data_IF_138453947259
#
_entry.id   IF_138453947259
#
_cell.length_a   1.000
_cell.length_b   1.000
_cell.length_c   1.000
_cell.angle_alpha   90.00
_cell.angle_beta   90.00
_cell.angle_gamma   90.00
#
_symmetry.space_group_name_H-M   'P 1'
#
loop_
_entity.id
_entity.type
_entity.pdbx_description
1 polymer ?
#
# COMPACT_ATOMS: atom_id res chain seq x y z
N UNK A 1 -29.79 25.03 -21.93
CA UNK A 1 -28.45 24.07 -22.49
C UNK A 1 -27.26 24.10 -21.77
N UNK A 2 -26.88 25.17 -22.25
CA UNK A 2 -25.13 25.73 -22.61
C UNK A 2 -24.83 25.95 -20.99
N UNK A 3 -25.28 26.25 -19.89
CA UNK A 3 -25.51 26.60 -18.97
C UNK A 3 -25.46 25.26 -18.17
N UNK A 4 -25.99 24.47 -18.25
CA UNK A 4 -25.79 22.75 -17.05
C UNK A 4 -24.62 22.67 -18.04
N UNK A 5 -24.56 22.45 -19.27
CA UNK A 5 -23.32 21.76 -20.28
C UNK A 5 -22.36 22.17 -19.42
N UNK A 6 -21.76 23.75 -19.30
CA UNK A 6 -20.60 24.31 -18.75
C UNK A 6 -20.38 24.18 -16.86
N UNK A 7 -21.12 23.38 -16.49
CA UNK A 7 -20.77 23.08 -15.19
C UNK A 7 -20.49 21.75 -14.86
N UNK A 8 -21.12 21.01 -15.85
CA UNK A 8 -19.97 19.69 -16.12
C UNK A 8 -18.80 19.82 -16.29
N UNK A 9 -18.71 20.36 -17.01
CA UNK A 9 -17.78 20.32 -17.70
C UNK A 9 -16.27 20.94 -17.26
N UNK A 10 -16.53 21.80 -16.20
CA UNK A 10 -16.01 22.42 -14.81
C UNK A 10 -15.82 21.68 -13.93
N UNK A 11 -16.93 21.00 -13.66
CA UNK A 11 -16.66 19.85 -12.15
C UNK A 11 -15.48 18.80 -12.61
N UNK A 12 -15.57 18.36 -14.06
CA UNK A 12 -15.39 17.09 -14.68
C UNK A 12 -13.56 18.29 -14.96
N UNK A 13 -13.37 19.03 -15.70
CA UNK A 13 -11.69 19.49 -15.21
C UNK A 13 -11.35 19.37 -13.74
N UNK A 14 -12.05 20.75 -12.86
CA UNK A 14 -11.74 20.10 -11.37
C UNK A 14 -11.49 18.66 -11.05
N UNK A 15 -12.21 17.66 -10.80
CA UNK A 15 -11.83 16.52 -10.91
C UNK A 15 -10.83 15.59 -11.21
N UNK A 16 -10.36 15.81 -12.76
CA UNK A 16 -8.96 15.65 -13.24
C UNK A 16 -7.90 16.30 -13.17
N UNK A 17 -8.28 17.84 -12.66
CA UNK A 17 -7.40 18.17 -11.57
C UNK A 17 -6.54 17.66 -10.54
N UNK A 18 -7.86 17.45 -9.97
CA UNK A 18 -7.46 16.64 -8.46
C UNK A 18 -6.40 14.91 -8.90
N UNK A 19 -7.46 14.70 -9.59
CA UNK A 19 -6.13 13.42 -10.11
C UNK A 19 -5.05 13.76 -9.83
N UNK A 20 -5.20 14.43 -11.15
CA UNK A 20 -3.10 15.00 -11.46
C UNK A 20 -2.60 15.38 -10.56
N UNK A 21 -3.15 16.26 -9.47
CA UNK A 21 -2.31 16.30 -8.66
C UNK A 21 -2.02 15.17 -7.32
N UNK A 22 -2.39 14.13 -7.32
CA UNK A 22 -2.55 13.32 -6.34
C UNK A 22 -1.63 12.18 -7.18
N UNK A 23 -2.13 11.62 -8.73
CA UNK A 23 -1.06 10.57 -9.50
C UNK A 23 0.13 11.89 -9.64
N UNK A 24 0.44 12.35 -10.03
CA UNK A 24 1.55 13.35 -10.53
C UNK A 24 2.84 13.09 -9.06
N UNK A 25 2.51 13.90 -8.71
CA UNK A 25 3.10 13.51 -6.87
C UNK A 25 3.65 12.16 -6.47
N UNK A 26 2.65 11.39 -7.02
CA UNK A 26 2.66 9.90 -6.56
C UNK A 26 3.74 9.13 -7.37
N UNK A 27 3.72 9.21 -8.51
CA UNK A 27 4.55 9.01 -9.67
C UNK A 27 6.14 9.10 -9.12
N UNK A 28 5.91 10.28 -8.48
CA UNK A 28 7.31 11.01 -8.72
C UNK A 28 8.20 10.52 -7.58
N UNK A 29 7.25 10.30 -6.24
CA UNK A 29 7.26 9.49 -4.95
C UNK A 29 7.84 7.98 -4.94
N UNK A 30 7.00 7.59 -5.96
CA UNK A 30 7.90 5.54 -6.25
C UNK A 30 8.85 5.88 -6.98
N UNK A 31 9.30 6.72 -8.05
CA UNK A 31 10.46 6.95 -8.67
C UNK A 31 11.48 7.27 -7.23
N UNK A 32 11.34 8.16 -6.93
CA UNK A 32 12.39 8.27 -5.75
C UNK A 32 12.27 7.91 -4.78
N UNK A 33 11.73 6.91 -4.16
CA UNK A 33 11.36 5.73 -3.53
C UNK A 33 12.24 4.63 -3.72
N UNK A 34 12.71 3.95 -4.85
CA UNK A 34 13.57 3.27 -5.61
C UNK A 34 14.73 3.61 -5.14
N UNK A 35 15.03 5.03 -5.55
CA UNK A 35 16.39 5.74 -5.01
C UNK A 35 17.02 5.96 -3.52
N UNK A 36 16.02 5.84 -2.74
CA UNK A 36 15.66 6.13 -1.32
C UNK A 36 15.93 4.57 -0.79
N UNK A 37 15.73 3.42 -1.24
CA UNK A 37 15.73 2.20 -0.92
C UNK A 37 16.95 1.62 -1.19
N UNK A 38 17.67 2.17 -2.62
CA UNK A 38 19.34 1.84 -2.77
C UNK A 38 20.23 2.59 -1.90
N UNK A 39 19.78 3.85 -1.62
CA UNK A 39 20.89 4.70 -0.98
C UNK A 39 20.55 4.04 0.90
N UNK A 40 19.29 4.08 1.37
CA UNK A 40 19.34 3.28 2.93
C UNK A 40 19.63 2.24 2.67
N UNK A 41 19.98 1.20 2.20
CA UNK A 41 20.34 0.12 2.04
C UNK A 41 21.72 0.00 2.24
N UNK A 42 22.35 1.14 1.14
CA UNK A 42 23.55 0.97 0.66
C UNK A 42 24.42 2.02 2.14
N UNK A 43 24.13 2.66 2.59
CA UNK A 43 24.34 3.25 3.85
C UNK A 43 24.04 2.18 5.04
N UNK A 44 23.44 1.15 4.94
CA UNK A 44 23.15 0.32 6.54
C UNK A 44 24.41 -0.75 6.10
N UNK A 45 24.95 -1.05 4.91
CA UNK A 45 25.61 -2.14 4.27
C UNK A 45 27.10 -1.80 4.24
N UNK A 46 27.30 0.06 4.84
CA UNK A 46 28.58 0.71 4.74
C UNK A 46 29.15 1.23 3.79
N UNK A 47 28.37 1.05 2.01
CA UNK A 47 28.63 1.35 0.92
C UNK A 47 27.80 2.98 0.22
N UNK A 48 28.40 3.17 -0.90
CA UNK A 48 27.48 4.04 -1.42
C UNK A 48 26.55 3.67 -2.48
N UNK A 49 25.75 3.89 -2.35
CA UNK A 49 24.47 3.77 -3.21
C UNK A 49 24.84 4.37 -4.66
N UNK A 50 23.45 4.46 -5.37
CA UNK A 50 23.48 5.03 -7.01
C UNK A 50 24.06 7.08 -6.27
N UNK A 51 25.17 7.41 -7.31
CA UNK A 51 25.72 8.75 -6.95
C UNK A 51 26.32 9.52 -8.34
N UNK A 52 26.02 8.61 -9.63
CA UNK A 52 26.60 9.04 -10.88
C UNK A 52 25.95 9.80 -11.75
N UNK A 53 24.60 8.98 -11.85
CA UNK A 53 23.99 10.19 -12.33
C UNK A 53 23.13 10.95 -12.25
N UNK A 54 23.43 12.93 -12.33
CA UNK A 54 23.45 13.75 -11.88
C UNK A 54 24.09 13.88 -10.55
N UNK A 55 23.04 15.79 -10.01
CA UNK A 55 23.74 15.84 -8.78
C UNK A 55 23.74 14.86 -7.46
N UNK A 56 24.35 13.81 -6.75
CA UNK A 56 24.54 12.77 -5.83
C UNK A 56 23.00 11.89 -6.42
N UNK A 57 23.44 11.59 -8.07
CA UNK A 57 22.71 10.46 -8.17
C UNK A 57 20.94 10.55 -8.35
N UNK A 58 20.13 11.99 -8.02
CA UNK A 58 18.70 12.38 -8.21
C UNK A 58 18.23 11.78 -9.59
N UNK A 59 19.01 11.79 -10.92
CA UNK A 59 18.52 11.35 -11.92
C UNK A 59 18.42 10.16 -12.23
N UNK A 60 19.15 8.90 -11.34
CA UNK A 60 19.15 7.71 -11.36
C UNK A 60 18.02 6.72 -11.97
N UNK A 61 16.88 7.04 -11.25
CA UNK A 61 15.44 6.96 -11.55
C UNK A 61 14.90 7.04 -12.78
N UNK A 62 15.24 8.19 -13.30
CA UNK A 62 14.98 8.75 -15.07
C UNK A 62 15.44 8.16 -15.79
N UNK A 63 16.53 7.73 -15.55
CA UNK A 63 18.03 6.85 -16.78
C UNK A 63 17.38 5.21 -16.57
N UNK A 64 16.87 4.67 -15.52
CA UNK A 64 16.32 3.36 -15.20
C UNK A 64 14.93 3.15 -16.01
N UNK A 65 13.68 4.01 -15.90
CA UNK A 65 12.74 4.42 -16.72
C UNK A 65 12.89 4.62 -18.02
N UNK A 66 13.79 4.97 -18.53
CA UNK A 66 14.66 5.44 -20.20
C UNK A 66 14.90 3.77 -20.57
N UNK A 67 15.58 3.65 -19.84
CA UNK A 67 16.17 2.41 -19.88
C UNK A 67 15.04 1.07 -21.06
N UNK A 68 14.12 1.23 -19.70
CA UNK A 68 12.60 0.23 -19.48
C UNK A 68 12.07 0.54 -20.66
N UNK A 69 11.84 1.89 -21.15
CA UNK A 69 11.12 2.35 -22.19
C UNK A 69 11.39 1.97 -23.21
N UNK A 70 13.32 2.08 -23.83
CA UNK A 70 14.01 1.73 -25.03
C UNK A 70 13.88 0.76 -25.36
N UNK A 71 13.91 -0.67 -24.37
CA UNK A 71 14.27 -1.93 -23.97
C UNK A 71 12.76 -2.52 -24.81
N UNK A 72 13.56 -3.86 -25.60
CA UNK A 72 12.04 -4.63 -26.22
C UNK A 72 12.11 -5.31 -25.74
N UNK A 73 10.12 -5.64 -26.05
CA UNK A 73 9.13 -6.18 -25.04
C UNK A 73 9.31 -7.49 -25.46
N UNK A 74 9.51 -8.49 -25.24
CA UNK A 74 9.76 -10.31 -25.37
C UNK A 74 8.54 -10.70 -24.64
N UNK A 75 7.97 -10.86 -25.56
CA UNK A 75 6.65 -12.04 -25.33
C UNK A 75 6.86 -13.46 -25.70
N UNK A 76 6.89 -14.53 -24.61
CA UNK A 76 6.64 -16.16 -24.61
C UNK A 76 6.10 -16.81 -26.31
N UNK A 77 6.24 -17.10 -26.70
CA UNK A 77 5.90 -17.90 -28.23
C UNK A 77 4.65 -19.23 -27.48
N UNK A 78 4.95 -19.37 -26.26
CA UNK A 78 3.55 -19.85 -25.81
C UNK A 78 3.13 -19.37 -24.53
N UNK A 79 2.97 -17.95 -24.50
CA UNK A 79 2.00 -17.17 -23.62
C UNK A 79 0.83 -16.72 -24.25
N UNK A 80 -0.33 -16.05 -23.51
CA UNK A 80 -1.37 -15.75 -24.24
C UNK A 80 -1.41 -14.08 -24.03
N UNK A 81 -1.11 -13.88 -25.09
CA UNK A 81 -0.30 -12.29 -25.23
C UNK A 81 -1.43 -11.27 -24.65
N UNK A 82 -2.90 -11.22 -24.98
CA UNK A 82 -4.12 -10.39 -24.54
C UNK A 82 -3.46 -10.67 -22.65
N UNK A 83 -3.60 -11.41 -22.09
CA UNK A 83 -4.00 -11.55 -20.74
C UNK A 83 -2.52 -11.68 -19.85
N UNK A 84 -1.25 -11.54 -20.89
CA UNK A 84 0.37 -10.72 -20.71
C UNK A 84 0.17 -9.47 -20.16
N UNK A 85 -0.25 -8.77 -21.08
CA UNK A 85 -0.12 -7.33 -21.28
C UNK A 85 -1.17 -6.53 -20.10
N UNK A 86 -2.42 -7.42 -20.07
CA UNK A 86 -3.41 -7.07 -19.32
C UNK A 86 -2.82 -6.99 -18.09
N UNK A 87 -2.06 -8.34 -17.92
CA UNK A 87 -2.13 -8.69 -16.14
C UNK A 87 -1.02 -7.12 -14.98
N UNK A 88 0.17 -6.87 -15.85
CA UNK A 88 0.73 -5.48 -15.39
C UNK A 88 0.15 -4.37 -15.18
N UNK A 89 -0.83 -3.86 -16.28
CA UNK A 89 -1.84 -2.79 -16.50
C UNK A 89 -2.89 -2.76 -15.78
N UNK A 90 -3.34 -4.58 -14.92
CA UNK A 90 -4.49 -4.16 -14.33
C UNK A 90 -3.75 -3.76 -12.31
N UNK A 91 -2.47 -4.79 -12.26
CA UNK A 91 -2.33 -4.27 -11.01
C UNK A 91 -1.49 -2.88 -10.58
N UNK A 92 -1.10 -2.17 -11.79
CA UNK A 92 -0.57 -0.70 -12.07
C UNK A 92 -1.82 0.36 -11.68
N UNK A 93 -3.13 -0.24 -12.49
CA UNK A 93 -4.30 0.55 -12.17
C UNK A 93 -4.54 0.65 -11.47
N UNK A 94 -5.32 -0.67 -10.37
CA UNK A 94 -5.51 -0.81 -8.95
C UNK A 94 -5.41 0.02 -8.07
N UNK A 95 -3.22 0.16 -8.40
CA UNK A 95 -2.96 0.42 -6.90
C UNK A 95 -3.08 2.53 -7.57
N UNK A 96 -3.46 2.95 -8.29
CA UNK A 96 -3.08 3.67 -8.29
C UNK A 96 -4.91 4.50 -8.13
N UNK A 97 -5.85 3.52 -8.66
CA UNK A 97 -7.38 3.47 -8.14
C UNK A 97 -7.48 3.98 -6.73
N UNK A 98 -6.93 2.94 -6.15
CA UNK A 98 -6.64 3.44 -4.57
C UNK A 98 -6.78 4.75 -4.09
N UNK A 99 -6.18 5.26 -4.35
CA UNK A 99 -5.86 6.46 -4.15
C UNK A 99 -7.04 7.11 -4.29
N UNK A 100 -8.20 6.92 -4.61
CA UNK A 100 -9.16 7.80 -4.67
C UNK A 100 -9.86 8.78 -3.48
N UNK A 101 -9.79 7.88 -2.85
CA UNK A 101 -10.59 7.38 -1.19
C UNK A 101 -9.53 8.08 -0.08
N UNK A 102 -8.26 8.13 -0.27
CA UNK A 102 -7.30 8.05 0.93
C UNK A 102 -7.31 10.06 1.08
N UNK A 103 -7.73 10.49 2.47
CA UNK A 103 -7.37 11.82 2.50
C UNK A 103 -6.41 12.41 3.17
N UNK A 104 -6.00 13.23 2.54
CA UNK A 104 -4.87 13.53 2.79
C UNK A 104 -4.37 14.93 3.61
N UNK A 105 -5.54 15.54 4.01
CA UNK A 105 -6.24 17.13 4.37
C UNK A 105 -7.37 16.75 4.54
N UNK A 106 -7.97 18.20 5.73
CA UNK A 106 -9.16 18.15 5.88
C UNK A 106 -10.12 18.49 4.51
N UNK A 107 -10.82 17.99 3.93
CA UNK A 107 -11.23 18.14 2.58
C UNK A 107 -10.54 17.56 1.92
N UNK A 108 -9.27 17.39 1.80
CA UNK A 108 -8.28 17.40 0.31
C UNK A 108 -8.40 15.56 0.22
N UNK A 109 -9.54 15.51 -0.13
CA UNK A 109 -9.93 13.89 -0.90
C UNK A 109 -10.76 13.60 -2.60
N UNK A 110 -10.11 12.94 -3.06
CA UNK A 110 -10.60 13.02 -4.47
C UNK A 110 -12.55 12.50 -4.16
N UNK A 111 -12.23 11.50 -3.85
CA UNK A 111 -14.01 11.15 -3.57
C UNK A 111 -13.96 10.97 -2.03
N UNK A 112 -14.89 11.72 -0.96
CA UNK A 112 -15.11 11.11 -0.08
C UNK A 112 -16.67 10.25 0.38
N UNK A 113 -16.59 9.00 0.22
CA UNK A 113 -17.39 7.82 0.18
C UNK A 113 -17.62 7.53 2.13
N UNK A 114 -19.21 7.42 1.91
CA UNK A 114 -19.41 6.85 3.41
C UNK A 114 -18.74 5.65 3.74
N UNK A 115 -18.32 4.54 2.53
CA UNK A 115 -18.00 2.95 2.82
C UNK A 115 -16.30 3.02 1.86
N UNK A 116 -15.08 4.36 2.62
CA UNK A 116 -14.06 4.20 1.74
C UNK A 116 -13.22 3.07 1.92
N UNK A 117 -13.14 2.62 3.14
CA UNK A 117 -12.44 1.28 4.02
C UNK A 117 -12.87 -0.23 2.97
N UNK A 118 -14.29 -0.10 2.54
CA UNK A 118 -14.87 -1.14 1.99
C UNK A 118 -14.08 -1.29 0.75
N UNK A 119 -13.98 0.04 -0.33
CA UNK A 119 -13.48 0.14 -1.49
C UNK A 119 -12.08 -0.12 -1.22
N UNK A 120 -11.33 0.46 -0.77
CA UNK A 120 -9.83 0.13 -0.70
C UNK A 120 -9.46 -1.26 -0.31
N UNK A 121 -10.09 -2.26 0.00
CA UNK A 121 -10.02 -3.74 0.24
C UNK A 121 -10.66 -4.22 -0.68
N UNK A 122 -11.70 -3.86 -1.63
CA UNK A 122 -12.37 -4.45 -2.83
C UNK A 122 -10.73 -4.24 -3.82
N UNK A 123 -10.40 -3.30 -3.96
CA UNK A 123 -9.21 -2.88 -4.56
C UNK A 123 -8.00 -3.91 -4.87
N UNK A 124 -8.00 -3.94 -3.36
CA UNK A 124 -6.64 -4.71 -3.12
C UNK A 124 -6.72 -6.21 -3.48
N UNK A 125 -7.94 -6.35 -2.84
CA UNK A 125 -8.66 -7.77 -3.57
C UNK A 125 -7.90 -8.20 -5.13
N UNK A 126 -8.99 -7.19 -5.54
CA UNK A 126 -8.55 -7.34 -7.18
C UNK A 126 -7.42 -6.89 -7.71
N UNK A 127 -5.98 -7.08 -6.85
CA UNK A 127 -4.95 -6.58 -7.17
C UNK A 127 -4.17 -8.03 -7.55
N UNK A 128 -5.19 -8.87 -6.42
CA UNK A 128 -4.15 -10.51 -6.14
C UNK A 128 -4.17 -11.26 -7.73
N UNK A 129 -5.71 -10.73 -8.80
CA UNK A 129 -5.61 -11.07 -10.01
C UNK A 129 -4.58 -10.78 -10.98
N UNK A 130 -3.96 -9.42 -10.88
CA UNK A 130 -3.20 -9.35 -11.71
C UNK A 130 -2.00 -9.84 -12.11
N UNK A 131 -1.63 -10.41 -10.60
CA UNK A 131 -0.02 -11.48 -10.28
C UNK A 131 -0.87 -12.77 -10.75
N UNK A 132 -1.59 -13.13 -10.47
CA UNK A 132 -2.31 -14.48 -10.77
C UNK A 132 -2.62 -14.73 -12.53
N UNK A 133 -2.66 -13.60 -13.06
CA UNK A 133 -3.42 -13.45 -14.15
C UNK A 133 -1.57 -13.69 -15.20
N UNK A 134 -0.48 -12.64 -14.44
CA UNK A 134 1.05 -12.62 -14.94
C UNK A 134 1.22 -13.96 -14.95
N UNK A 135 1.61 -14.88 -13.75
CA UNK A 135 1.88 -16.13 -13.68
C UNK A 135 0.97 -17.54 -14.77
N UNK A 136 -0.39 -17.13 -15.14
CA UNK A 136 -0.65 -18.18 -15.96
C UNK A 136 -0.76 -17.72 -17.55
N UNK A 137 -0.73 -16.66 -17.91
CA UNK A 137 -0.32 -15.99 -18.74
C UNK A 137 1.10 -16.20 -19.16
N UNK A 138 1.91 -16.38 -18.68
CA UNK A 138 2.96 -16.86 -18.79
C UNK A 138 3.70 -18.04 -19.42
N UNK A 139 2.60 -19.05 -19.12
CA UNK A 139 2.94 -20.12 -19.63
C UNK A 139 4.38 -20.93 -19.25
N UNK A 140 4.53 -20.61 -17.94
CA UNK A 140 6.23 -20.99 -17.31
C UNK A 140 6.18 -21.76 -16.16
N UNK A 141 6.45 -22.42 -15.63
CA UNK A 141 6.42 -23.27 -14.61
C UNK A 141 6.55 -22.85 -12.70
N UNK A 142 7.35 -21.80 -13.27
CA UNK A 142 7.81 -20.83 -12.07
C UNK A 142 7.23 -19.96 -12.18
N UNK A 143 6.86 -19.30 -13.08
CA UNK A 143 5.77 -18.14 -12.99
C UNK A 143 4.68 -18.35 -12.27
N UNK A 144 3.88 -19.62 -12.65
CA UNK A 144 2.90 -20.19 -12.32
C UNK A 144 2.81 -20.29 -10.76
N UNK A 145 4.17 -21.24 -10.19
CA UNK A 145 4.08 -21.29 -8.96
C UNK A 145 4.27 -20.40 -8.39
N UNK A 146 5.07 -19.12 -9.08
CA UNK A 146 4.98 -17.75 -7.75
C UNK A 146 4.13 -16.97 -7.74
N UNK A 147 3.43 -17.16 -9.12
CA UNK A 147 2.01 -16.16 -8.51
C UNK A 147 1.05 -16.96 -7.76
N UNK A 148 1.07 -18.30 -7.52
CA UNK A 148 0.47 -19.48 -6.76
C UNK A 148 0.75 -18.84 -5.23
N UNK A 149 2.14 -18.71 -4.94
CA UNK A 149 2.60 -18.48 -3.27
C UNK A 149 2.28 -16.87 -3.58
N UNK A 150 2.54 -16.13 -4.21
CA UNK A 150 2.10 -14.43 -4.05
C UNK A 150 0.57 -14.44 -3.49
N UNK A 151 -0.38 -15.30 -4.52
CA UNK A 151 -2.12 -14.92 -4.15
C UNK A 151 -2.20 -15.55 -2.90
N UNK A 152 -1.55 -16.73 -2.30
CA UNK A 152 -1.76 -17.39 -1.19
C UNK A 152 -1.61 -16.33 0.19
N UNK A 153 -0.32 -16.05 -0.24
CA UNK A 153 0.17 -14.88 0.67
C UNK A 153 -0.79 -13.78 0.95
N UNK A 154 -1.16 -12.96 0.04
CA UNK A 154 -1.96 -11.91 -0.01
C UNK A 154 -2.92 -12.11 0.61
N UNK A 155 -4.13 -13.06 0.20
CA UNK A 155 -5.38 -13.43 0.29
C UNK A 155 -5.38 -13.75 2.15
N UNK A 156 -3.87 -14.51 2.71
CA UNK A 156 -4.19 -14.87 3.80
C UNK A 156 -3.98 -13.56 4.99
N UNK A 157 -2.94 -12.87 4.33
CA UNK A 157 -3.07 -11.68 5.06
C UNK A 157 -3.87 -10.83 5.28
N UNK A 158 -4.52 -10.80 4.05
CA UNK A 158 -5.57 -9.61 3.97
C UNK A 158 -7.03 -10.19 4.83
N UNK A 159 -7.06 -11.33 5.09
CA UNK A 159 -8.27 -11.59 6.19
C UNK A 159 -7.82 -11.29 7.47
N UNK A 160 -6.12 -11.55 8.00
CA UNK A 160 -6.39 -10.75 9.34
C UNK A 160 -6.09 -9.41 8.96
N UNK A 161 -5.56 -8.50 7.99
CA UNK A 161 -6.17 -6.86 8.25
C UNK A 161 -6.98 -6.54 7.90
N UNK A 162 -8.19 -7.42 7.90
CA UNK A 162 -9.83 -7.07 7.88
C UNK A 162 -9.54 -7.20 9.42
N UNK A 163 -9.70 -8.45 9.94
CA UNK A 163 -10.04 -8.24 11.46
C UNK A 163 -9.63 -7.13 12.03
N UNK A 164 -8.20 -6.54 11.74
CA UNK A 164 -7.14 -5.50 12.79
C UNK A 164 -8.34 -4.29 12.27
N UNK A 165 -8.67 -4.09 11.36
CA UNK A 165 -9.59 -2.71 10.54
C UNK A 165 -10.98 -3.21 11.23
N UNK A 166 -11.60 -4.21 11.62
CA UNK A 166 -12.65 -3.90 12.51
C UNK A 166 -12.42 -3.42 14.16
N UNK A 167 -11.22 -3.45 14.29
CA UNK A 167 -11.23 -3.41 15.86
C UNK A 167 -11.02 -1.75 15.23
N UNK A 168 -10.65 -0.75 14.22
CA UNK A 168 -10.54 0.43 14.39
C UNK A 168 -11.67 1.09 14.06
N UNK A 169 -13.04 0.24 13.16
CA UNK A 169 -14.26 0.86 13.03
C UNK A 169 -15.36 0.33 14.16
N UNK A 170 -14.77 -0.50 15.13
CA UNK A 170 -15.64 -0.50 16.20
C UNK A 170 -15.47 0.66 16.63
N UNK A 171 -14.04 0.81 17.25
CA UNK A 171 -14.04 2.16 17.87
C UNK A 171 -14.76 3.59 17.60
N UNK A 172 -14.48 3.31 16.03
CA UNK A 172 -14.97 4.82 15.17
C UNK A 172 -16.53 4.62 14.92
N UNK A 173 -17.28 3.82 14.87
CA UNK A 173 -18.76 3.33 14.31
C UNK A 173 -18.84 4.34 12.60
N UNK A 174 -18.04 4.13 12.31
CA UNK A 174 -17.64 4.88 10.76
C UNK A 174 -16.35 3.83 9.63
N UNK A 175 -17.56 3.71 8.46
CA UNK A 175 -16.16 3.07 7.59
C UNK A 175 -15.87 4.34 6.44
N UNK A 176 -16.28 5.66 6.76
CA UNK A 176 -15.19 6.66 5.80
C UNK A 176 -14.29 7.22 6.64
N UNK A 177 -12.73 6.88 5.62
CA UNK A 177 -11.58 7.53 6.47
C UNK A 177 -11.25 8.92 6.58
N UNK A 178 -12.41 9.75 6.52
CA UNK A 178 -11.74 10.93 6.67
C UNK A 178 -12.48 11.15 8.30
N UNK A 179 -13.64 10.16 8.94
CA UNK A 179 -14.55 10.52 10.10
C UNK A 179 -13.53 9.65 11.21
N UNK A 180 -12.34 8.38 10.45
CA UNK A 180 -11.37 7.50 11.26
C UNK A 180 -10.73 8.78 11.47
N UNK A 181 -9.63 9.37 10.77
CA UNK A 181 -8.89 10.72 10.89
C UNK A 181 -9.20 11.03 12.46
N UNK A 182 -10.74 11.95 11.98
CA UNK A 182 -11.15 13.21 12.87
C UNK A 182 -11.38 12.35 14.69
N UNK A 183 -11.84 11.13 14.47
CA UNK A 183 -11.91 10.36 15.63
C UNK A 183 -11.10 10.05 16.75
N UNK A 184 -9.43 10.55 15.50
CA UNK A 184 -8.29 10.14 16.68
C UNK A 184 -7.64 11.54 16.95
N UNK A 185 -7.93 12.71 16.78
CA UNK A 185 -7.91 14.02 17.56
C UNK A 185 -7.55 14.29 18.90
N UNK A 186 -7.96 12.68 20.03
CA UNK A 186 -7.74 13.13 21.16
C UNK A 186 -6.49 11.76 21.20
N UNK A 187 -6.73 11.11 20.70
CA UNK A 187 -5.87 9.82 20.59
C UNK A 187 -5.60 9.20 19.94
N UNK A 188 -4.40 8.81 19.08
CA UNK A 188 -4.35 8.06 18.23
C UNK A 188 -4.35 6.66 18.19
N UNK A 189 -5.22 5.85 17.21
CA UNK A 189 -5.36 4.71 17.78
C UNK A 189 -3.72 3.62 17.79
N UNK A 190 -2.75 3.75 17.52
CA UNK A 190 -1.59 3.13 17.78
C UNK A 190 -1.47 3.43 19.19
N UNK A 191 -2.18 4.00 20.15
CA UNK A 191 -1.57 3.46 22.26
C UNK A 191 -2.69 2.64 22.13
N UNK A 192 -4.22 2.63 22.31
CA UNK A 192 -4.91 1.80 23.09
C UNK A 192 -5.01 0.50 22.07
N UNK A 193 -4.32 0.91 20.63
CA UNK A 193 -4.78 -0.36 19.70
C UNK A 193 -3.00 -1.27 19.04
N UNK A 194 -1.97 -0.82 20.36
CA UNK A 194 -0.54 -1.26 19.73
C UNK A 194 -0.38 -2.34 19.04
N UNK A 195 -1.29 -3.50 19.96
CA UNK A 195 -0.51 -4.95 19.34
C UNK A 195 -1.64 -5.15 17.89
N UNK A 196 -2.73 -4.84 17.57
CA UNK A 196 -2.83 -4.67 16.22
C UNK A 196 -2.41 -3.60 15.17
N UNK A 197 -2.04 -2.81 15.96
CA UNK A 197 -1.16 -1.26 14.97
C UNK A 197 0.47 -2.75 14.17
N UNK A 198 1.03 -3.10 15.59
CA UNK A 198 1.84 -4.30 14.75
C UNK A 198 1.66 -5.39 13.71
N UNK A 199 0.42 -6.23 14.28
CA UNK A 199 -0.33 -6.90 13.56
C UNK A 199 -0.63 -6.74 11.88
N UNK A 200 -1.28 -5.27 12.08
CA UNK A 200 -1.14 -4.28 10.72
C UNK A 200 -0.22 -4.36 10.12
N UNK A 201 0.97 -3.50 10.14
CA UNK A 201 2.32 -3.58 9.85
C UNK A 201 2.77 -4.49 8.92
N UNK A 202 2.86 -5.26 10.20
CA UNK A 202 3.62 -7.15 9.30
C UNK A 202 2.90 -7.27 8.09
N UNK A 203 1.50 -7.73 8.33
CA UNK A 203 0.39 -7.90 7.35
C UNK A 203 0.30 -6.83 6.58
N UNK A 204 0.79 -5.70 6.12
CA UNK A 204 0.86 -4.61 5.45
C UNK A 204 2.37 -4.99 4.50
N UNK A 205 3.28 -5.81 5.46
CA UNK A 205 4.69 -6.19 4.67
C UNK A 205 4.61 -7.30 3.54
N UNK A 206 3.99 -8.01 4.34
CA UNK A 206 2.90 -9.55 3.61
C UNK A 206 2.38 -9.38 2.26
N UNK A 207 1.75 -7.99 2.65
CA UNK A 207 0.53 -7.62 1.57
C UNK A 207 1.30 -7.10 0.22
N UNK A 208 2.48 -6.36 0.55
CA UNK A 208 3.11 -6.00 -0.25
C UNK A 208 4.46 -6.72 -1.13
N UNK A 209 4.47 -8.06 -0.45
CA UNK A 209 5.55 -9.16 -1.06
C UNK A 209 6.83 -8.44 -0.78
N UNK A 210 7.16 -7.85 0.17
CA UNK A 210 8.56 -7.19 0.71
C UNK A 210 9.05 -8.29 1.68
N UNK A 211 10.45 -8.02 1.40
CA UNK A 211 11.06 -8.71 2.52
C UNK A 211 11.03 -8.05 3.66
N UNK A 212 10.53 -8.97 5.15
CA UNK A 212 10.97 -10.56 5.11
C UNK A 212 10.71 -11.65 3.98
N UNK A 213 9.04 -11.04 3.69
CA UNK A 213 8.05 -11.73 3.25
C UNK A 213 8.03 -11.95 1.98
N UNK A 214 9.07 -11.50 1.19
CA UNK A 214 9.30 -12.01 -0.66
C UNK A 214 9.81 -13.23 -1.16
N UNK A 215 8.57 -14.18 -0.86
CA UNK A 215 8.55 -15.06 -1.46
C UNK A 215 8.29 -15.30 -2.91
N UNK A 216 7.68 -14.75 -3.13
CA UNK A 216 7.32 -14.70 -4.59
C UNK A 216 8.49 -14.49 -5.19
N UNK A 217 9.20 -13.33 -4.92
CA UNK A 217 10.63 -12.87 -5.97
C UNK A 217 11.64 -14.15 -5.42
N UNK A 218 11.52 -15.08 -4.71
CA UNK A 218 12.53 -16.03 -4.09
C UNK A 218 13.61 -16.24 -5.22
N UNK A 219 14.92 -15.52 -5.23
CA UNK A 219 16.22 -15.63 -6.70
C UNK A 219 16.45 -16.99 -6.58
N UNK A 220 16.49 -17.61 -5.22
CA UNK A 220 16.59 -18.86 -4.73
C UNK A 220 15.97 -20.11 -5.28
N UNK A 221 14.66 -19.72 -5.26
CA UNK A 221 13.76 -20.69 -5.25
C UNK A 221 13.51 -20.81 -6.39
N UNK A 222 12.58 -19.75 -7.05
CA UNK A 222 11.92 -19.44 -8.13
C UNK A 222 12.64 -18.19 -9.28
N UNK A 223 13.34 -18.51 -8.88
CA UNK A 223 14.15 -17.25 -10.28
C UNK A 223 13.74 -15.72 -9.94
N UNK A 224 12.94 -15.28 -10.08
CA UNK A 224 11.70 -14.26 -10.09
C UNK A 224 10.37 -14.02 -9.46
N UNK A 225 9.85 -15.46 -9.70
CA UNK A 225 8.65 -15.46 -9.21
C UNK A 225 7.73 -15.58 -10.77
N UNK A 226 6.57 -14.80 -10.41
CA UNK A 226 5.44 -14.60 -11.22
C UNK A 226 6.28 -13.37 -12.98
N UNK A 227 7.07 -12.74 -12.63
CA UNK A 227 7.46 -11.82 -13.03
C UNK A 227 9.00 -12.30 -14.01
N UNK A 228 9.02 -13.44 -14.04
CA UNK A 228 10.45 -14.11 -14.90
C UNK A 228 9.92 -13.62 -16.08
N UNK A 229 9.42 -13.84 -16.70
CA UNK A 229 8.84 -13.58 -18.50
C UNK A 229 9.01 -12.48 -18.52
N UNK A 230 8.45 -11.45 -17.59
CA UNK A 230 8.30 -9.98 -18.17
C UNK A 230 10.06 -9.10 -18.25
N UNK A 231 9.89 -8.30 -19.55
CA UNK A 231 10.67 -7.41 -20.13
C UNK A 231 9.97 -6.07 -19.89
N UNK A 232 11.37 -4.92 -19.91
CA UNK A 232 10.70 -3.84 -20.56
C UNK A 232 9.53 -3.21 -19.78
N UNK A 233 8.69 -2.36 -20.19
CA UNK A 233 7.77 -1.63 -19.67
C UNK A 233 6.63 -2.64 -19.08
N UNK A 234 6.31 -3.64 -19.55
CA UNK A 234 5.57 -4.89 -18.73
C UNK A 234 6.58 -5.13 -17.20
N UNK A 235 7.68 -5.11 -17.32
CA UNK A 235 8.17 -5.38 -16.13
C UNK A 235 8.32 -4.23 -15.26
N UNK A 236 7.82 -3.26 -15.41
CA UNK A 236 7.96 -1.65 -15.18
C UNK A 236 6.65 -1.31 -14.59
N UNK A 237 6.05 -1.86 -15.16
CA UNK A 237 4.69 -1.83 -14.42
C UNK A 237 4.37 -2.26 -13.05
N UNK A 238 4.86 -4.05 -12.92
CA UNK A 238 4.81 -4.17 -11.79
C UNK A 238 5.27 -3.61 -10.74
N UNK A 239 6.61 -3.48 -10.94
CA UNK A 239 7.83 -2.27 -9.99
C UNK A 239 6.70 -0.77 -9.62
N UNK A 240 6.33 -0.27 -10.81
CA UNK A 240 5.56 0.91 -10.56
C UNK A 240 4.26 0.36 -9.37
N UNK A 241 3.41 -0.63 -9.74
CA UNK A 241 2.15 -0.83 -8.87
C UNK A 241 2.95 -1.41 -7.29
N UNK A 242 4.00 -2.19 -7.19
CA UNK A 242 4.54 -2.56 -5.68
C UNK A 242 4.89 -1.39 -5.07
N UNK A 243 5.67 -0.88 -5.74
CA UNK A 243 6.09 0.77 -4.87
C UNK A 243 5.19 1.59 -4.75
N UNK A 244 4.07 1.64 -5.39
CA UNK A 244 2.55 2.53 -5.22
C UNK A 244 1.91 2.02 -4.42
N UNK A 245 1.85 0.39 -4.12
CA UNK A 245 1.20 -0.29 -2.87
C UNK A 245 1.74 0.21 -1.79
N UNK A 246 3.56 0.28 -1.60
CA UNK A 246 3.97 0.24 -0.50
C UNK A 246 3.91 1.43 0.32
N UNK A 247 3.29 2.63 -0.91
CA UNK A 247 3.01 4.05 -0.46
C UNK A 247 1.80 3.85 0.20
N UNK A 248 1.43 3.69 -0.22
CA UNK A 248 -0.60 2.90 0.14
C UNK A 248 -0.73 1.99 1.18
N UNK A 249 0.08 1.02 1.35
CA UNK A 249 -0.23 0.73 2.74
C UNK A 249 0.03 1.38 3.80
N UNK A 250 1.12 2.34 3.59
CA UNK A 250 2.08 3.10 4.70
C UNK A 250 1.20 4.15 4.94
N UNK A 251 0.21 4.62 3.77
CA UNK A 251 -0.90 5.31 4.11
C UNK A 251 -1.96 5.25 4.69
N UNK A 252 -2.28 4.52 4.62
CA UNK A 252 -3.73 3.14 5.31
C UNK A 252 -3.10 3.43 6.58
N UNK A 253 -1.96 3.06 6.59
CA UNK A 253 -1.18 2.23 8.47
C UNK A 253 -1.22 4.24 8.80
N UNK A 254 -1.41 5.35 8.44
CA UNK A 254 -1.52 6.17 8.76
C UNK A 254 -2.82 7.09 8.88
N UNK A 255 -3.79 6.49 8.17
CA UNK A 255 -5.22 6.98 8.30
C UNK A 255 -5.65 6.29 9.73
N UNK A 256 -5.68 4.66 10.02
CA UNK A 256 -5.97 4.16 10.70
C UNK A 256 -5.25 4.41 11.88
N UNK A 257 -4.05 4.65 11.88
CA UNK A 257 -3.60 4.60 13.66
C UNK A 257 -2.79 5.47 13.83
N UNK A 258 -1.89 6.36 13.02
CA UNK A 258 -1.70 7.85 13.51
C UNK A 258 -2.13 8.58 12.83
N UNK A 259 -3.16 8.78 13.09
CA UNK A 259 -4.35 10.17 12.97
C UNK A 259 -3.82 11.21 11.95
N UNK A 260 -3.92 10.29 11.07
CA UNK A 260 -3.80 10.64 9.32
C UNK A 260 -3.34 11.85 9.13
N UNK A 261 -3.39 12.82 8.89
CA UNK A 261 -3.22 14.83 8.71
C UNK A 261 -3.12 15.00 9.94
N UNK A 262 -3.53 14.93 10.99
CA UNK A 262 -3.20 15.58 12.45
C UNK A 262 -1.71 15.66 12.67
N UNK A 263 -1.49 16.80 13.69
CA UNK A 263 -0.47 17.01 14.14
C UNK A 263 0.00 16.14 15.21
N UNK A 264 1.36 15.58 15.82
CA UNK A 264 1.02 14.72 16.90
C UNK A 264 0.81 14.89 18.03
N UNK A 265 0.92 16.30 18.86
CA UNK A 265 0.48 16.94 19.69
C UNK A 265 -0.33 18.18 19.80
N UNK A 266 -1.30 18.74 19.77
CA UNK A 266 -2.22 20.05 19.64
C UNK A 266 -1.17 21.25 20.46
N UNK A 267 0.31 21.33 20.23
CA UNK A 267 1.13 22.37 20.81
C UNK A 267 1.36 23.41 19.64
N UNK A 268 1.49 24.32 19.80
CA UNK A 268 1.81 25.31 19.29
C UNK A 268 3.69 25.26 19.20
N UNK A 269 4.75 25.23 18.12
CA UNK A 269 4.27 25.37 16.65
C UNK A 269 3.83 24.39 15.88
N UNK A 270 3.10 23.60 16.20
CA UNK A 270 3.16 22.31 15.48
C UNK A 270 1.95 22.02 14.57
N UNK A 271 0.87 23.05 15.19
CA UNK A 271 -0.21 23.40 14.18
C UNK A 271 -0.20 24.21 13.42
N UNK A 272 0.75 24.74 13.29
CA UNK A 272 1.46 25.58 12.64
C UNK A 272 1.10 24.93 11.17
N UNK A 273 1.73 23.95 11.14
CA UNK A 273 1.77 23.17 9.72
C UNK A 273 1.18 22.40 9.54
N UNK A 274 0.61 22.65 7.81
CA UNK A 274 -0.51 21.87 7.17
C UNK A 274 -0.52 20.48 7.27
N UNK A 275 -1.81 20.14 7.21
CA UNK A 275 -1.91 19.02 7.36
C UNK A 275 -1.54 18.00 6.65
N UNK A 276 -1.61 17.81 5.44
CA UNK A 276 -1.07 17.08 4.22
C UNK A 276 0.63 16.90 4.60
N UNK A 277 1.42 17.92 5.02
CA UNK A 277 2.48 17.30 5.56
C UNK A 277 3.32 17.11 6.42
N UNK A 278 2.20 16.93 7.58
CA UNK A 278 1.79 15.71 8.49
C UNK A 278 1.72 14.26 7.82
N UNK A 279 0.65 14.40 6.73
CA UNK A 279 0.36 13.14 6.79
C UNK A 279 1.91 12.03 5.79
N UNK A 280 2.44 13.28 4.93
CA UNK A 280 3.68 12.96 4.43
C UNK A 280 4.57 12.53 4.91
N UNK A 281 4.73 12.84 6.29
CA UNK A 281 6.06 12.98 6.80
C UNK A 281 5.77 11.37 7.58
N UNK A 282 4.66 11.15 7.97
CA UNK A 282 4.63 9.75 9.24
C UNK A 282 4.36 8.78 7.60
N UNK A 283 3.58 8.95 6.23
CA UNK A 283 4.16 8.21 5.63
C UNK A 283 5.54 8.00 5.14
N UNK A 284 6.25 8.80 5.52
CA UNK A 284 7.76 8.44 4.92
C UNK A 284 8.70 7.77 5.73
N UNK A 285 7.97 8.46 7.53
CA UNK A 285 8.79 7.47 8.48
C UNK A 285 8.11 5.92 8.29
N UNK A 286 7.06 5.30 8.25
CA UNK A 286 6.39 3.95 7.70
C UNK A 286 6.93 3.33 6.81
N UNK A 287 7.10 4.53 5.43
CA UNK A 287 8.35 3.79 4.35
C UNK A 287 10.02 3.40 4.83
N UNK A 288 10.48 4.35 5.69
CA UNK A 288 12.05 4.47 5.91
C UNK A 288 11.79 2.73 7.34
N UNK A 289 10.78 2.41 7.95
CA UNK A 289 10.93 1.62 8.49
C UNK A 289 10.45 0.15 7.47
N UNK A 290 9.79 0.27 6.25
CA UNK A 290 10.23 -1.12 5.25
C UNK A 290 11.34 -0.99 4.87
N UNK A 291 11.97 0.22 4.73
CA UNK A 291 13.19 -0.44 3.96
C UNK A 291 14.54 -0.71 5.25
N UNK A 292 13.85 -0.25 6.26
CA UNK A 292 15.09 -0.59 7.67
C UNK A 292 14.29 -2.31 7.70
N UNK A 293 13.34 -2.36 8.00
CA UNK A 293 13.26 -4.34 7.87
C UNK A 293 13.69 -5.19 7.04
N UNK A 294 13.37 -4.22 5.94
CA UNK A 294 14.47 -5.25 4.43
C UNK A 294 15.81 -5.30 4.37
N UNK A 295 16.54 -4.48 5.11
CA UNK A 295 17.79 -4.74 4.96
C UNK A 295 18.32 -5.27 6.45
N UNK A 296 17.66 -5.63 7.71
CA UNK A 296 17.92 -6.12 8.98
C UNK A 296 17.24 -7.69 8.93
N UNK A 297 16.23 -7.97 8.03
CA UNK A 297 15.45 -8.80 9.02
C UNK A 297 15.96 -10.45 7.81
N UNK A 298 16.18 -11.52 8.13
CA UNK A 298 16.50 -12.67 6.94
C UNK A 298 14.89 -12.75 6.58
N UNK A 299 15.21 -13.72 5.33
CA UNK A 299 14.11 -13.66 5.10
C UNK A 299 13.12 -14.96 5.23
N UNK A 300 11.37 -14.85 5.57
CA UNK A 300 10.60 -16.27 6.17
C UNK A 300 11.00 -17.36 5.62
N UNK A 301 10.42 -18.61 5.26
CA UNK A 301 10.30 -19.53 4.85
C UNK A 301 8.65 -19.76 4.11
N UNK A 302 8.29 -20.24 3.00
CA UNK A 302 6.97 -19.91 2.87
C UNK A 302 5.56 -21.03 3.80
N UNK A 303 6.02 -22.36 4.80
CA UNK A 303 5.49 -22.41 5.83
C UNK A 303 5.33 -21.69 7.29
N UNK A 304 6.36 -20.91 7.44
CA UNK A 304 6.33 -20.00 8.52
C UNK A 304 5.64 -19.17 8.46
N UNK A 305 6.16 -18.54 6.92
CA UNK A 305 4.84 -17.24 6.68
C UNK A 305 3.05 -17.59 6.81
N UNK A 306 3.12 -19.04 6.56
CA UNK A 306 1.50 -19.24 6.28
C UNK A 306 1.09 -19.58 7.65
N UNK A 307 1.85 -20.33 8.66
CA UNK A 307 1.71 -20.49 9.96
C UNK A 307 1.13 -19.06 10.81
N UNK A 308 1.81 -18.28 10.61
CA UNK A 308 2.18 -16.79 11.10
C UNK A 308 1.24 -16.54 11.06
N UNK A 309 0.13 -16.11 9.43
CA UNK A 309 -1.41 -15.37 9.35
C UNK A 309 -2.17 -16.55 9.89
N UNK A 310 -2.24 -17.70 9.51
CA UNK A 310 -3.46 -18.53 9.62
C UNK A 310 -3.39 -18.92 11.11
N UNK A 311 -2.35 -19.12 11.92
CA UNK A 311 -1.94 -19.97 13.36
C UNK A 311 -2.00 -18.82 14.53
N UNK A 312 -1.43 -17.93 14.27
CA UNK A 312 -0.78 -16.45 15.07
C UNK A 312 -1.87 -15.63 14.99
N UNK A 313 -1.79 -14.86 13.28
CA UNK A 313 -2.40 -13.29 13.64
C UNK A 313 -3.98 -13.53 13.31
N UNK A 314 -4.70 -14.47 12.49
CA UNK A 314 -5.63 -14.60 12.87
C UNK A 314 -6.49 -14.64 14.04
N UNK A 315 -6.25 -15.81 15.11
CA UNK A 315 -6.91 -16.26 16.54
C UNK A 315 -6.39 -15.12 17.28
N UNK A 316 -5.60 -14.43 16.65
CA UNK A 316 -4.92 -12.99 17.89
C UNK A 316 -6.17 -12.07 17.64
N UNK A 317 -6.05 -11.49 16.33
CA UNK A 317 -7.03 -10.42 15.89
C UNK A 317 -8.38 -10.70 16.21
N UNK A 318 -9.11 -12.21 16.20
CA UNK A 318 -10.23 -12.18 16.58
C UNK A 318 -10.38 -12.34 18.34
N UNK A 319 -9.55 -12.72 18.92
CA UNK A 319 -9.53 -12.36 20.03
C UNK A 319 -9.44 -10.86 20.96
N UNK A 320 -8.70 -10.32 19.79
CA UNK A 320 -8.44 -8.68 20.20
C UNK A 320 -9.87 -8.00 19.81
N UNK A 321 -10.63 -8.50 18.56
CA UNK A 321 -11.87 -8.21 18.37
C UNK A 321 -13.02 -8.27 19.87
N UNK A 322 -13.01 -8.97 20.18
CA UNK A 322 -13.64 -9.43 21.28
C UNK A 322 -13.43 -8.60 23.04
N UNK A 323 -12.04 -8.47 22.93
CA UNK A 323 -11.68 -7.74 23.73
C UNK A 323 -11.90 -5.99 23.83
N UNK A 324 -11.96 -5.61 22.28
CA UNK A 324 -12.04 -4.21 22.19
C UNK A 324 -13.47 -4.17 22.30
N UNK A 325 -14.72 -5.12 21.60
CA UNK A 325 -15.70 -4.38 22.00
C UNK A 325 -16.60 -4.89 23.60
N UNK A 326 -15.79 -5.56 24.14
CA UNK A 326 -16.01 -6.00 25.22
C UNK A 326 -15.52 -4.90 26.57
N UNK A 327 -14.20 -3.96 26.15
CA UNK A 327 -14.02 -3.04 26.71
C UNK A 327 -14.48 -1.57 26.29
N UNK A 328 -15.17 -1.46 25.02
CA UNK A 328 -16.31 -0.50 25.17
C UNK A 328 -17.27 -0.47 25.33
N UNK A 329 -17.99 -1.49 25.44
CA UNK A 329 -19.26 -2.13 26.33
C UNK A 329 -19.37 -1.48 27.65
N UNK A 330 -17.91 -2.19 28.58
CA UNK A 330 -17.96 -2.10 29.66
C UNK A 330 -17.66 -0.69 30.26
N UNK A 331 -16.70 0.18 29.33
CA UNK A 331 -17.16 1.96 29.78
C UNK A 331 -18.15 2.36 29.48
N UNK A 332 -18.81 1.68 28.68
CA UNK A 332 -19.65 2.70 27.85
C UNK A 332 -19.62 3.34 26.75
N UNK A 333 -18.65 3.63 26.67
CA UNK A 333 -17.92 4.07 25.54
C UNK A 333 -18.30 3.93 23.96
N UNK A 334 -19.28 3.47 23.45
CA UNK A 334 -19.92 3.12 22.48
C UNK A 334 -19.94 4.38 21.32
N UNK A 335 -19.61 4.22 20.24
CA UNK A 335 -19.77 5.17 19.22
C UNK A 335 -21.40 6.01 19.06
N UNK A 336 -21.50 6.82 18.95
CA UNK A 336 -22.76 6.95 18.57
C UNK A 336 -24.27 6.51 17.43
N UNK A 337 -23.67 6.01 16.48
CA UNK A 337 -24.08 4.82 15.89
C UNK A 337 -24.99 3.93 16.28
N UNK A 338 -23.65 3.19 17.48
CA UNK A 338 -24.32 1.78 18.11
C UNK A 338 -24.71 1.94 19.48
N UNK A 339 -25.25 3.26 19.42
CA UNK A 339 -26.38 3.53 20.85
C UNK A 339 -27.25 4.19 20.96
N UNK A 340 -28.23 4.01 19.41
CA UNK A 340 -29.35 4.07 19.60
C UNK A 340 -30.01 3.09 19.05
#
# INVERSE_FOLDING_TARGET
>A
MDLITNSYVVELALTVGKIMLVVGPLLIAVAYLTLAERRVIGFMQLRKGPNVVGPFGMFQPFADALKLMVKETILPAGANKAVFILAPMLTFILALVAWAVIPFGEGLVIADINVGILYLFAISSLGVYGVIMAGWASNSKYAFLGALRSAAQMVSYEVSMGLVIINVLICVGSLNLSTIVEAQRDVWFALPLLPMFFVFFISTLAETNRAPFDLPEGESELVAGYFVEYSSMSFALFFLGEYANMILMSGMTTVLFLGGWLPPFDIWPLNIVPGPVWFILKVMLLLFVFLWVRATTPRYRYDQLMRLGWKIFLPFSLLWVVLTSGFLLYTGNLPAVMAG
#
